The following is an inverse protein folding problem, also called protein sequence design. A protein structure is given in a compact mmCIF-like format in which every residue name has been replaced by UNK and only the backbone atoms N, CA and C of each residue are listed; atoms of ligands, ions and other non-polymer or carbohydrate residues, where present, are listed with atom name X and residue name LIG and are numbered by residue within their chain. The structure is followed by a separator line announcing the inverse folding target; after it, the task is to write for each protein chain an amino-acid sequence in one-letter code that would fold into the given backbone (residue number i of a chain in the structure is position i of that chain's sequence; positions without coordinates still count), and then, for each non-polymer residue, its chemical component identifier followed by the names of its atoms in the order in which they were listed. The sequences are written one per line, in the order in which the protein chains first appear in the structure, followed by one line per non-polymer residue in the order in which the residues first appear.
data_IF_909787543538
#
_entry.id   IF_909787543538
#
_cell.length_a   1.000
_cell.length_b   1.000
_cell.length_c   1.000
_cell.angle_alpha   90.00
_cell.angle_beta   90.00
_cell.angle_gamma   90.00
#
_symmetry.space_group_name_H-M   'P 1'
#
loop_
_entity.id
_entity.type
_entity.pdbx_description
1 polymer ?
#
# COMPACT_ATOMS: atom_id res chain seq x y z
N UNK A 1 20.32 30.92 31.17
CA UNK A 1 20.31 30.86 29.72
C UNK A 1 19.25 30.18 29.55
N UNK A 2 18.10 30.76 29.35
CA UNK A 2 16.43 30.23 28.83
C UNK A 2 16.91 30.17 27.16
N UNK A 3 17.00 28.36 27.13
CA UNK A 3 16.74 27.63 25.78
C UNK A 3 15.14 28.08 25.41
N UNK A 4 14.99 28.88 24.35
CA UNK A 4 13.84 28.98 23.63
C UNK A 4 13.96 28.17 22.31
N UNK A 5 13.41 27.06 23.02
CA UNK A 5 12.47 26.22 21.69
C UNK A 5 11.69 26.78 21.13
N UNK A 6 11.96 26.53 19.32
CA UNK A 6 10.95 27.25 18.65
C UNK A 6 9.81 26.89 18.71
N UNK A 7 8.70 27.47 19.01
CA UNK A 7 7.67 27.09 19.13
C UNK A 7 7.04 26.90 17.97
N UNK A 8 7.26 25.78 17.39
CA UNK A 8 5.87 25.09 16.25
C UNK A 8 4.54 25.31 16.89
N UNK A 9 4.35 25.67 15.44
CA UNK A 9 2.75 26.31 15.45
C UNK A 9 2.09 24.66 15.66
N UNK A 10 1.05 23.97 16.02
CA UNK A 10 0.17 22.94 16.10
C UNK A 10 -1.06 23.08 14.61
N UNK A 11 -1.17 24.04 14.20
CA UNK A 11 -1.28 23.50 12.64
C UNK A 11 -0.20 23.73 12.04
N UNK A 12 0.97 23.73 11.76
CA UNK A 12 2.10 23.31 11.12
C UNK A 12 2.60 22.14 10.88
N UNK A 13 2.38 21.23 12.84
CA UNK A 13 2.74 19.72 12.68
C UNK A 13 1.52 19.06 12.00
N UNK A 14 0.59 19.53 12.29
CA UNK A 14 -0.53 18.69 11.76
C UNK A 14 -0.25 18.53 9.89
N UNK A 15 -0.23 19.61 9.20
CA UNK A 15 0.33 20.10 8.27
C UNK A 15 1.38 19.53 7.28
N UNK A 16 2.77 19.42 8.23
CA UNK A 16 3.96 18.69 7.94
C UNK A 16 3.44 16.88 8.03
N UNK A 17 2.41 16.75 9.10
CA UNK A 17 2.08 15.36 8.86
C UNK A 17 1.17 15.00 7.80
N UNK A 18 0.40 15.98 7.50
CA UNK A 18 -0.24 15.32 6.50
C UNK A 18 0.36 15.14 4.94
N UNK A 19 1.05 15.94 4.48
CA UNK A 19 2.47 15.73 3.92
C UNK A 19 2.76 14.49 3.63
N UNK A 20 3.56 14.22 5.14
CA UNK A 20 4.11 12.94 5.25
C UNK A 20 3.56 11.30 4.44
N UNK A 21 2.24 11.57 5.03
CA UNK A 21 1.46 10.55 4.33
C UNK A 21 1.48 10.17 2.64
N UNK A 22 1.54 11.49 2.27
CA UNK A 22 1.02 11.61 0.81
C UNK A 22 2.61 11.64 -0.19
N UNK A 23 2.58 11.03 -1.25
CA UNK A 23 3.66 11.12 -1.98
C UNK A 23 3.69 12.42 -2.90
N UNK A 24 4.99 13.22 -2.44
CA UNK A 24 5.64 14.28 -2.82
C UNK A 24 6.61 15.04 -3.76
N UNK A 25 7.26 13.73 -4.25
CA UNK A 25 8.01 14.03 -5.21
C UNK A 25 7.51 13.36 -6.73
N UNK A 26 7.63 13.84 -7.69
CA UNK A 26 7.40 13.36 -9.13
C UNK A 26 8.60 13.78 -9.78
N UNK A 27 8.63 12.73 -11.06
CA UNK A 27 9.74 13.28 -11.64
C UNK A 27 9.01 12.41 -13.01
N UNK A 28 9.15 13.16 -14.43
CA UNK A 28 8.77 12.24 -15.47
C UNK A 28 10.27 11.53 -16.02
N UNK A 29 10.24 11.07 -17.34
CA UNK A 29 11.10 10.37 -18.28
C UNK A 29 12.04 11.56 -18.72
N UNK A 30 11.60 12.98 -19.03
CA UNK A 30 12.11 13.98 -19.63
C UNK A 30 12.95 14.65 -18.66
N UNK A 31 13.08 14.72 -17.22
CA UNK A 31 14.00 14.75 -16.14
C UNK A 31 13.02 16.30 -15.81
N UNK A 32 11.94 16.45 -15.89
CA UNK A 32 11.22 17.76 -15.07
C UNK A 32 10.65 16.87 -13.94
N UNK A 33 10.72 17.87 -12.62
CA UNK A 33 10.04 17.13 -11.29
C UNK A 33 9.40 18.22 -11.02
N UNK A 34 8.27 17.87 -9.89
CA UNK A 34 7.44 18.48 -9.28
C UNK A 34 7.55 18.34 -7.75
N UNK A 35 8.10 18.69 -6.51
CA UNK A 35 7.85 18.98 -5.34
C UNK A 35 6.81 19.29 -4.61
N UNK A 36 6.51 18.77 -3.65
CA UNK A 36 5.66 19.75 -2.63
C UNK A 36 5.95 19.51 -1.23
N UNK A 37 6.49 20.94 -0.79
CA UNK A 37 6.91 20.34 0.62
C UNK A 37 6.67 21.89 1.52
N UNK A 38 6.41 21.76 2.64
CA UNK A 38 6.38 23.31 3.56
C UNK A 38 7.91 24.10 3.35
N UNK A 39 7.33 25.43 2.89
CA UNK A 39 8.44 26.49 2.65
C UNK A 39 8.63 27.59 3.06
N UNK A 40 9.46 28.21 2.76
CA UNK A 40 9.18 29.79 3.19
C UNK A 40 8.62 30.10 2.25
N UNK A 41 7.99 31.17 2.22
CA UNK A 41 7.64 32.34 1.31
C UNK A 41 8.38 33.71 1.43
N UNK A 42 9.28 34.15 0.46
CA UNK A 42 10.24 35.06 0.84
C UNK A 42 9.12 36.94 0.46
N UNK A 43 9.73 37.78 0.02
CA UNK A 43 9.47 39.22 -0.52
C UNK A 43 10.01 38.70 -1.44
N UNK A 44 9.07 39.06 -2.17
CA UNK A 44 8.54 39.61 -4.01
C UNK A 44 8.06 39.74 -4.89
N UNK A 45 7.82 40.74 -6.10
CA UNK A 45 7.04 41.59 -7.20
C UNK A 45 6.93 40.09 -7.76
N UNK A 46 5.48 39.65 -7.93
CA UNK A 46 4.41 38.87 -9.15
C UNK A 46 3.22 39.01 -9.10
N UNK A 47 2.82 37.94 -9.28
CA UNK A 47 1.49 37.55 -9.69
C UNK A 47 0.74 36.72 -8.45
N UNK A 48 -0.96 36.82 -8.04
CA UNK A 48 -1.69 35.91 -7.79
C UNK A 48 -2.26 35.60 -8.67
N UNK A 49 -2.55 34.05 -8.91
CA UNK A 49 -3.79 33.30 -9.69
C UNK A 49 -4.35 32.71 -8.84
N UNK A 50 -5.69 33.10 -9.06
CA UNK A 50 -7.11 32.39 -8.59
C UNK A 50 -7.36 31.23 -9.72
N UNK A 51 -7.53 30.15 -9.11
CA UNK A 51 -8.31 29.28 -9.81
C UNK A 51 -8.55 28.22 -9.43
N UNK A 52 -10.08 27.52 -9.57
CA UNK A 52 -11.33 26.98 -9.62
C UNK A 52 -11.54 25.22 -9.21
N UNK A 53 -10.88 24.25 -9.15
CA UNK A 53 -11.66 22.96 -8.98
C UNK A 53 -12.23 22.44 -8.41
N UNK A 54 -13.60 21.52 -9.05
CA UNK A 54 -14.10 20.99 -7.91
C UNK A 54 -15.52 22.21 -6.57
N UNK A 55 -15.58 23.42 -7.40
CA UNK A 55 -15.73 24.23 -6.74
C UNK A 55 -15.57 25.16 -5.78
N UNK A 56 -14.18 24.66 -4.69
CA UNK A 56 -13.32 25.14 -4.46
C UNK A 56 -12.06 26.09 -5.17
N UNK A 57 -11.65 27.50 -4.62
CA UNK A 57 -11.00 28.34 -4.36
C UNK A 57 -9.72 27.94 -4.07
N UNK A 58 -8.72 28.03 -5.24
CA UNK A 58 -6.92 28.14 -5.03
C UNK A 58 -6.51 29.04 -5.04
N UNK A 59 -6.01 29.83 -4.48
CA UNK A 59 -4.90 31.09 -4.14
C UNK A 59 -3.68 30.63 -4.38
N UNK A 60 -2.69 30.98 -5.85
CA UNK A 60 -1.01 30.64 -5.68
C UNK A 60 -0.62 32.18 -6.55
N UNK A 61 0.31 32.23 -5.61
CA UNK A 61 1.39 33.28 -5.76
C UNK A 61 2.76 32.63 -6.46
N UNK A 62 2.97 33.83 -7.24
CA UNK A 62 4.35 33.41 -7.79
C UNK A 62 5.48 34.52 -8.14
N UNK A 63 6.73 34.23 -8.06
CA UNK A 63 7.73 35.63 -8.63
C UNK A 63 7.76 36.07 -9.89
N UNK A 64 7.78 37.42 -10.47
CA UNK A 64 7.11 38.03 -11.26
C UNK A 64 8.91 36.93 -12.59
N UNK A 65 9.82 37.39 -11.31
CA UNK A 65 10.84 36.66 -12.45
C UNK A 65 11.40 35.46 -13.02
N UNK A 66 10.83 34.68 -11.79
CA UNK A 66 10.68 33.16 -12.49
C UNK A 66 10.01 32.50 -12.89
N UNK A 67 8.58 33.43 -13.54
CA UNK A 67 8.38 33.08 -14.68
C UNK A 67 8.45 34.01 -15.81
N UNK A 68 9.48 34.53 -15.84
CA UNK A 68 9.74 35.31 -16.74
C UNK A 68 10.63 34.21 -17.15
N UNK A 69 11.47 33.42 -16.55
CA UNK A 69 12.76 32.45 -17.01
C UNK A 69 11.99 31.65 -17.23
N UNK A 70 10.78 31.36 -16.56
CA UNK A 70 10.00 29.89 -16.97
C UNK A 70 9.87 30.15 -18.59
N UNK A 71 9.45 31.34 -18.95
CA UNK A 71 8.31 31.42 -19.82
C UNK A 71 9.68 31.76 -21.13
N UNK A 72 10.82 32.23 -21.18
CA UNK A 72 11.66 32.42 -21.82
C UNK A 72 11.82 32.03 -23.36
N UNK A 73 11.34 30.76 -23.41
CA UNK A 73 11.53 29.83 -24.49
C UNK A 73 10.68 30.15 -25.77
N UNK A 74 8.69 30.73 -24.86
CA UNK A 74 7.94 31.39 -25.89
C UNK A 74 8.03 32.88 -25.74
N UNK A 75 8.84 33.60 -24.92
CA UNK A 75 8.17 35.15 -24.91
C UNK A 75 9.82 35.85 -25.25
N UNK A 76 10.87 35.02 -25.23
CA UNK A 76 11.88 35.93 -26.24
C UNK A 76 12.46 36.62 -25.08
N UNK A 77 12.27 37.54 -25.82
CA UNK A 77 12.83 39.46 -24.97
C UNK A 77 11.61 40.11 -24.27
N UNK A 78 10.48 39.82 -24.81
CA UNK A 78 8.74 40.25 -24.30
C UNK A 78 8.92 40.00 -22.53
N UNK A 79 8.45 41.33 -22.41
CA UNK A 79 8.31 40.95 -20.89
C UNK A 79 6.77 40.60 -20.29
N UNK A 80 6.91 39.73 -19.44
CA UNK A 80 5.03 39.43 -19.58
C UNK A 80 4.45 40.06 -18.93
N UNK A 81 4.92 41.26 -18.18
CA UNK A 81 4.02 42.05 -17.30
C UNK A 81 3.55 43.16 -18.90
N UNK A 82 3.91 43.04 -19.85
CA UNK A 82 3.48 43.97 -20.81
C UNK A 82 2.63 43.26 -21.49
N UNK A 83 2.44 42.17 -21.73
CA UNK A 83 1.14 41.76 -22.62
C UNK A 83 -0.48 42.07 -21.36
N UNK A 84 -1.30 41.91 -22.67
CA UNK A 84 -2.08 41.73 -22.11
C UNK A 84 -2.80 40.66 -21.55
N UNK A 85 -3.74 41.33 -20.23
CA UNK A 85 -4.01 39.77 -18.95
C UNK A 85 -4.75 38.79 -19.89
N UNK A 86 -5.15 39.36 -20.92
CA UNK A 86 -5.68 37.90 -21.70
C UNK A 86 -4.78 36.93 -22.28
N UNK A 87 -3.60 37.68 -22.85
CA UNK A 87 -2.49 36.88 -23.46
C UNK A 87 -1.75 36.37 -21.91
N UNK A 88 -1.51 37.15 -20.97
CA UNK A 88 -1.16 35.96 -19.78
C UNK A 88 -1.77 35.13 -19.19
N UNK A 89 -3.32 35.10 -19.31
CA UNK A 89 -3.89 33.92 -18.36
C UNK A 89 -3.67 32.78 -19.86
N UNK A 90 -3.72 33.09 -21.16
CA UNK A 90 -3.68 31.90 -22.42
C UNK A 90 -2.14 31.09 -22.20
N UNK A 91 -1.61 31.89 -21.90
CA UNK A 91 0.25 31.41 -21.85
C UNK A 91 0.45 30.94 -20.27
N UNK A 92 -0.29 31.36 -19.49
CA UNK A 92 -0.18 30.14 -17.81
C UNK A 92 -1.28 28.87 -18.28
N UNK A 93 -2.53 29.18 -19.43
CA UNK A 93 -3.61 27.87 -19.43
C UNK A 93 -2.25 26.95 -20.40
N UNK A 94 -1.08 27.53 -21.18
CA UNK A 94 -0.77 26.49 -22.03
C UNK A 94 0.09 26.16 -21.55
N UNK A 95 0.94 26.42 -20.04
CA UNK A 95 1.74 25.67 -19.67
C UNK A 95 1.03 24.32 -18.79
N UNK A 96 -0.45 24.38 -18.60
CA UNK A 96 -1.06 23.51 -17.83
C UNK A 96 -1.17 22.67 -18.51
N UNK A 97 -1.54 22.91 -20.11
CA UNK A 97 -2.06 21.43 -20.93
C UNK A 97 -1.28 20.40 -21.21
N UNK A 98 -0.32 20.22 -21.18
CA UNK A 98 0.94 19.00 -20.72
C UNK A 98 0.17 18.37 -19.29
N UNK A 99 -0.07 18.42 -18.73
CA UNK A 99 -0.69 17.73 -17.58
C UNK A 99 -2.13 17.38 -17.22
N UNK A 100 -2.64 17.99 -17.93
CA UNK A 100 -4.27 17.81 -18.01
C UNK A 100 -4.71 16.63 -17.54
N UNK A 101 -3.92 15.70 -18.35
CA UNK A 101 -4.78 13.93 -17.76
C UNK A 101 -4.32 13.36 -16.51
N UNK A 102 -3.41 14.29 -15.93
CA UNK A 102 -2.27 13.97 -14.56
C UNK A 102 -3.64 13.95 -13.72
N UNK A 103 -4.12 15.72 -13.58
CA UNK A 103 -4.83 16.64 -12.90
C UNK A 103 -6.06 16.12 -13.00
N UNK A 104 -6.82 16.12 -14.16
CA UNK A 104 -8.12 15.34 -14.18
C UNK A 104 -7.91 13.86 -13.46
N UNK A 105 -6.85 13.26 -13.32
CA UNK A 105 -6.85 11.95 -12.34
C UNK A 105 -6.97 12.34 -11.55
N UNK A 106 -6.00 12.93 -10.59
CA UNK A 106 -5.60 14.14 -9.11
C UNK A 106 -7.06 14.41 -8.57
N UNK A 107 -8.06 15.21 -9.27
CA UNK A 107 -8.72 16.28 -8.95
C UNK A 107 -10.04 15.79 -9.59
N UNK A 108 -10.33 15.01 -10.22
CA UNK A 108 -11.74 14.42 -10.85
C UNK A 108 -11.85 15.41 -11.97
N UNK A 109 -10.91 16.43 -11.92
CA UNK A 109 -11.72 17.78 -13.04
C UNK A 109 -10.41 18.95 -13.59
N UNK A 110 -10.66 19.52 -14.28
CA UNK A 110 -9.55 20.52 -14.80
C UNK A 110 -9.43 22.10 -13.70
N UNK A 111 -8.54 22.01 -13.84
CA UNK A 111 -8.91 23.34 -12.89
C UNK A 111 -9.26 24.73 -13.91
N UNK A 112 -9.48 25.73 -13.46
CA UNK A 112 -10.30 26.89 -14.48
C UNK A 112 -9.49 28.06 -13.81
N UNK A 113 -8.28 28.60 -14.66
CA UNK A 113 -8.19 29.90 -14.42
C UNK A 113 -8.98 30.98 -14.49
N UNK A 114 -9.36 31.55 -12.81
CA UNK A 114 -9.76 32.51 -13.08
C UNK A 114 -9.95 34.17 -13.45
N UNK A 115 -8.65 34.05 -12.56
CA UNK A 115 -8.08 35.70 -12.64
C UNK A 115 -6.78 35.51 -11.79
N UNK A 116 -6.25 36.56 -13.09
CA UNK A 116 -4.68 36.52 -12.61
C UNK A 116 -4.65 38.20 -12.14
N UNK A 117 -3.80 38.59 -11.03
CA UNK A 117 -3.80 39.99 -10.78
C UNK A 117 -2.10 40.13 -10.00
N UNK A 118 -1.43 41.23 -9.98
CA UNK A 118 -0.21 41.58 -9.60
C UNK A 118 -0.27 41.54 -8.42
N UNK A 119 0.74 40.94 -7.54
CA UNK A 119 1.11 40.26 -6.09
C UNK A 119 2.07 41.16 -5.53
N UNK A 120 2.38 41.73 -4.37
CA UNK A 120 3.71 42.43 -3.45
C UNK A 120 3.77 41.44 -2.54
N UNK A 121 4.57 40.50 -2.24
CA UNK A 121 4.72 40.25 -1.09
C UNK A 121 5.45 41.05 -0.11
N UNK A 122 5.27 41.81 1.12
CA UNK A 122 5.77 42.36 1.60
C UNK A 122 6.06 41.63 2.82
N UNK A 123 6.18 40.46 3.41
CA UNK A 123 6.58 40.09 4.40
C UNK A 123 6.68 38.54 4.22
N UNK A 124 8.07 38.27 4.94
CA UNK A 124 8.19 36.72 4.70
C UNK A 124 7.19 36.03 5.90
N UNK A 125 6.68 34.78 4.90
CA UNK A 125 5.59 33.80 5.47
C UNK A 125 6.37 32.67 5.80
N UNK A 126 6.65 31.79 6.78
CA UNK A 126 6.69 30.33 7.10
C UNK A 126 5.73 29.24 7.10
N UNK A 127 6.27 28.08 6.87
CA UNK A 127 5.50 27.04 7.08
C UNK A 127 4.06 27.08 5.74
N UNK A 128 4.66 27.46 4.17
CA UNK A 128 3.66 27.46 3.27
C UNK A 128 3.46 26.57 2.44
N UNK A 129 2.66 25.94 1.96
CA UNK A 129 2.30 24.81 1.08
C UNK A 129 3.18 25.18 -0.01
N UNK A 130 4.31 24.69 -0.98
CA UNK A 130 4.83 25.53 -2.01
C UNK A 130 4.95 24.49 -2.89
N UNK A 131 4.53 24.33 -4.28
CA UNK A 131 5.28 23.32 -5.43
C UNK A 131 6.28 23.99 -6.14
N UNK A 132 6.99 23.32 -6.11
CA UNK A 132 8.56 23.90 -7.07
C UNK A 132 8.18 22.66 -7.95
N UNK A 133 8.56 23.65 -9.26
CA UNK A 133 8.51 22.86 -11.16
C UNK A 133 9.56 22.91 -11.39
N UNK A 134 10.47 22.28 -11.84
CA UNK A 134 11.68 22.54 -12.40
C UNK A 134 11.64 21.64 -13.78
N UNK A 135 11.53 22.44 -15.12
CA UNK A 135 12.42 21.89 -16.40
C UNK A 135 13.47 22.40 -16.84
N UNK A 136 14.04 21.21 -17.31
CA UNK A 136 15.70 21.56 -17.66
C UNK A 136 16.73 22.73 -16.65
N UNK A 137 16.66 23.77 -17.24
CA UNK A 137 17.42 24.80 -16.65
C UNK A 137 16.71 26.01 -15.65
N UNK A 138 15.15 25.46 -15.79
CA UNK A 138 14.31 26.86 -14.94
C UNK A 138 13.40 26.28 -14.07
N UNK A 139 13.61 26.91 -12.76
CA UNK A 139 12.90 26.34 -11.39
C UNK A 139 11.37 27.43 -11.26
N UNK A 140 10.35 26.71 -11.03
CA UNK A 140 9.50 28.01 -11.03
C UNK A 140 8.87 27.67 -8.81
N UNK A 141 8.74 28.40 -8.72
CA UNK A 141 8.16 27.95 -7.10
C UNK A 141 7.10 28.80 -7.00
N UNK A 142 5.54 28.21 -6.73
CA UNK A 142 4.11 28.31 -6.58
C UNK A 142 4.28 28.23 -4.98
N UNK A 143 2.99 29.15 -4.08
CA UNK A 143 3.19 29.00 -3.22
C UNK A 143 1.44 29.54 -3.28
N UNK A 144 0.89 28.06 -2.49
CA UNK A 144 -0.43 27.98 -2.26
C UNK A 144 -0.96 29.19 -0.67
N UNK A 145 -1.98 30.02 -1.05
CA UNK A 145 -2.41 30.36 0.09
C UNK A 145 -3.45 30.26 0.81
N UNK A 146 -4.64 29.56 0.17
CA UNK A 146 -6.09 29.17 -0.31
C UNK A 146 -5.81 28.14 -0.82
N UNK A 147 -6.98 26.93 -0.25
CA UNK A 147 -7.24 25.86 -0.81
C UNK A 147 -6.38 25.15 -1.23
N UNK A 148 -5.14 25.02 0.10
CA UNK A 148 -3.95 24.01 0.18
C UNK A 148 -4.40 22.49 1.18
N UNK A 149 -5.52 22.79 1.94
CA UNK A 149 -6.10 21.36 1.83
C UNK A 149 -6.78 20.48 0.28
N UNK A 150 -7.42 20.91 -0.72
CA UNK A 150 -7.95 20.95 -1.76
C UNK A 150 -6.55 19.74 -2.01
N UNK A 151 -5.69 20.62 -2.46
CA UNK A 151 -4.37 19.88 -3.39
C UNK A 151 -3.34 18.77 -2.38
N UNK A 152 -3.77 19.33 -1.07
CA UNK A 152 -2.74 17.95 -0.20
C UNK A 152 -3.70 16.66 -0.09
N UNK A 153 -5.00 16.80 -0.41
CA UNK A 153 -5.93 15.40 -0.57
C UNK A 153 -6.03 14.77 -1.72
N UNK A 154 -5.43 15.46 -2.68
CA UNK A 154 -5.26 15.12 -4.01
C UNK A 154 -4.26 14.19 -4.29
N UNK A 155 -3.15 14.30 -3.30
CA UNK A 155 -2.03 14.22 -3.30
C UNK A 155 -2.37 12.27 -3.09
N UNK A 156 -1.27 11.16 -4.10
CA UNK A 156 -1.49 10.25 -4.06
C UNK A 156 -1.07 9.64 -2.73
N UNK A 157 -1.14 8.96 -2.19
CA UNK A 157 -0.58 8.23 -0.49
C UNK A 157 0.62 7.86 -1.17
N UNK A 158 1.62 8.27 0.10
CA UNK A 158 3.23 7.72 -0.25
C UNK A 158 3.38 6.42 -0.14
N UNK A 159 3.49 5.72 -1.39
CA UNK A 159 4.21 4.59 -1.05
C UNK A 159 5.19 4.01 0.35
N UNK A 160 4.16 3.25 0.98
CA UNK A 160 5.30 2.99 2.40
C UNK A 160 6.51 2.13 1.98
N UNK A 161 8.27 2.44 1.85
CA UNK A 161 8.88 1.58 1.63
C UNK A 161 9.29 0.72 2.51
N UNK A 162 8.35 0.74 3.63
CA UNK A 162 8.24 -1.28 4.25
C UNK A 162 7.58 -1.87 3.93
N UNK A 163 6.48 -1.49 2.38
CA UNK A 163 5.44 -2.37 1.60
C UNK A 163 6.47 -2.83 0.81
N UNK A 164 7.06 -2.71 0.39
CA UNK A 164 8.45 -2.97 -0.64
C UNK A 164 9.06 -4.32 -0.41
N UNK A 165 9.90 -4.22 1.11
CA UNK A 165 10.59 -4.56 1.58
C UNK A 165 10.55 -6.24 2.57
N UNK A 166 9.24 -5.99 2.71
CA UNK A 166 8.83 -6.81 3.89
C UNK A 166 8.03 -7.58 3.38
N UNK A 167 8.69 -9.18 3.51
CA UNK A 167 8.48 -10.47 2.94
C UNK A 167 7.83 -10.64 3.97
N UNK A 168 6.15 -11.32 3.96
CA UNK A 168 5.67 -12.13 5.07
C UNK A 168 5.87 -13.70 4.53
N UNK A 169 5.98 -14.52 5.32
CA UNK A 169 5.65 -15.86 5.17
C UNK A 169 4.30 -16.53 5.02
N UNK A 170 3.79 -17.40 4.02
CA UNK A 170 2.76 -17.81 4.00
C UNK A 170 2.31 -18.97 3.24
N UNK A 171 1.59 -20.15 3.34
CA UNK A 171 1.29 -21.19 3.57
C UNK A 171 0.25 -21.64 2.83
N UNK A 172 0.31 -22.56 2.05
CA UNK A 172 -0.87 -22.89 1.07
C UNK A 172 -1.47 -24.76 2.47
N UNK A 173 -2.76 -24.37 2.72
CA UNK A 173 -3.25 -25.35 3.23
C UNK A 173 -4.40 -25.81 2.58
N UNK A 174 -4.17 -27.35 2.54
CA UNK A 174 -5.01 -27.91 1.35
C UNK A 174 -6.20 -29.01 2.20
N UNK A 175 -5.69 -28.98 3.72
CA UNK A 175 -6.75 -29.79 4.75
C UNK A 175 -6.46 -29.16 6.04
N UNK A 176 -7.92 -29.53 6.51
CA UNK A 176 -7.44 -29.80 8.24
C UNK A 176 -8.38 -30.18 8.90
N UNK A 177 -8.05 -30.98 10.24
CA UNK A 177 -8.99 -32.05 10.89
C UNK A 177 -8.75 -31.93 12.56
N UNK A 178 -9.76 -31.50 13.27
CA UNK A 178 -10.12 -31.72 14.53
C UNK A 178 -9.54 -32.75 15.43
N UNK A 179 -8.75 -32.73 16.41
CA UNK A 179 -8.31 -34.18 17.21
C UNK A 179 -8.58 -33.66 18.49
N UNK A 180 -9.08 -34.42 19.60
CA UNK A 180 -8.64 -34.22 20.75
C UNK A 180 -7.44 -34.59 21.32
N UNK A 181 -7.37 -33.93 22.67
CA UNK A 181 -6.14 -33.36 23.21
C UNK A 181 -5.31 -35.31 23.66
N UNK A 182 -6.55 -35.62 23.77
CA UNK A 182 -6.02 -37.59 24.14
C UNK A 182 -5.86 -38.13 22.56
N UNK A 183 -6.21 -37.98 21.34
CA UNK A 183 -5.80 -38.54 20.02
C UNK A 183 -4.33 -38.18 19.93
N UNK A 184 -4.18 -36.28 20.10
CA UNK A 184 -3.46 -35.69 19.57
C UNK A 184 -2.11 -36.48 20.40
N UNK A 185 -1.75 -36.54 21.74
CA UNK A 185 -0.72 -37.16 22.82
C UNK A 185 -0.54 -38.50 22.13
N UNK A 186 -1.75 -39.21 21.61
CA UNK A 186 -1.51 -40.92 21.18
C UNK A 186 -0.61 -40.80 19.48
N UNK A 187 -0.68 -39.70 19.29
CA UNK A 187 -0.22 -40.12 17.60
C UNK A 187 1.06 -40.45 17.22
N UNK A 188 1.40 -41.86 16.21
CA UNK A 188 2.74 -42.20 16.06
C UNK A 188 3.19 -41.91 14.78
N UNK A 189 4.55 -42.65 14.71
CA UNK A 189 4.41 -42.42 12.89
C UNK A 189 4.24 -43.87 12.55
N UNK A 190 3.69 -43.51 10.93
CA UNK A 190 2.42 -44.39 10.28
C UNK A 190 1.47 -44.16 10.47
N UNK A 191 0.73 -43.60 11.94
CA UNK A 191 -0.43 -42.91 11.34
C UNK A 191 -1.20 -42.33 10.32
N UNK A 192 -2.56 -43.08 10.46
CA UNK A 192 -3.18 -41.98 9.21
C UNK A 192 -3.95 -41.58 9.50
N UNK A 193 -4.18 -39.96 9.12
CA UNK A 193 -5.06 -38.82 9.64
C UNK A 193 -5.80 -38.35 8.50
N UNK A 194 -7.25 -38.69 8.94
CA UNK A 194 -8.30 -37.98 7.61
C UNK A 194 -8.74 -36.66 7.88
N UNK A 195 -8.59 -35.80 6.65
CA UNK A 195 -9.11 -34.84 6.78
C UNK A 195 -10.62 -34.76 7.20
N UNK A 196 -10.82 -33.54 7.83
CA UNK A 196 -12.48 -33.37 7.64
C UNK A 196 -12.88 -32.14 6.58
N UNK A 197 -12.25 -31.02 6.57
CA UNK A 197 -11.76 -30.17 5.48
C UNK A 197 -11.05 -30.62 4.18
N UNK A 198 -11.33 -31.25 2.98
CA UNK A 198 -10.34 -31.72 2.25
C UNK A 198 -10.32 -30.44 1.05
N UNK A 199 -9.58 -29.59 0.32
CA UNK A 199 -9.37 -28.52 -0.62
C UNK A 199 -8.91 -29.68 -1.73
N UNK A 200 -8.08 -30.38 -1.74
CA UNK A 200 -7.27 -30.84 -2.83
C UNK A 200 -7.53 -31.90 -3.22
N UNK A 201 -9.06 -32.27 -3.41
CA UNK A 201 -10.04 -33.04 -4.14
C UNK A 201 -10.27 -32.18 -5.41
N UNK A 202 -10.63 -30.81 -4.45
CA UNK A 202 -10.74 -29.97 -5.88
C UNK A 202 -9.93 -29.22 -6.67
N UNK A 203 -8.45 -29.45 -6.66
CA UNK A 203 -7.48 -28.72 -6.91
C UNK A 203 -7.12 -27.65 -6.41
N UNK A 204 -7.87 -27.42 -5.12
CA UNK A 204 -7.88 -25.86 -4.37
C UNK A 204 -7.28 -25.58 -2.97
N UNK A 205 -6.84 -25.12 -2.64
CA UNK A 205 -5.88 -24.52 -1.32
C UNK A 205 -6.16 -23.51 -1.02
N UNK A 206 -5.98 -23.30 0.30
CA UNK A 206 -6.41 -21.95 1.19
C UNK A 206 -4.73 -21.26 1.30
N UNK A 207 -4.58 -20.00 0.99
CA UNK A 207 -3.91 -19.19 1.31
C UNK A 207 -3.74 -18.68 2.68
N UNK A 208 -3.15 -18.95 3.31
CA UNK A 208 -2.82 -18.64 4.75
C UNK A 208 -1.54 -17.53 5.08
N UNK A 209 -1.65 -16.51 5.89
CA UNK A 209 -0.37 -15.92 5.86
C UNK A 209 -1.00 -15.24 7.47
N UNK A 210 -0.19 -15.85 8.39
CA UNK A 210 0.09 -15.28 9.81
C UNK A 210 -1.37 -16.05 10.84
N UNK A 211 -1.04 -17.57 10.40
CA UNK A 211 -2.61 -18.06 10.93
C UNK A 211 -3.73 -17.48 10.89
N UNK A 212 -4.02 -16.71 9.56
CA UNK A 212 -5.06 -16.14 8.92
C UNK A 212 -5.59 -16.85 7.73
N UNK A 213 -6.69 -16.91 7.67
CA UNK A 213 -7.30 -18.07 5.77
C UNK A 213 -7.23 -16.24 5.13
N UNK A 214 -6.88 -16.15 3.99
CA UNK A 214 -7.07 -15.06 3.62
C UNK A 214 -8.00 -15.04 1.98
N UNK A 215 -7.28 -16.16 1.33
CA UNK A 215 -8.21 -16.64 -0.07
C UNK A 215 -8.48 -17.87 -0.20
N UNK A 216 -9.22 -18.35 -0.88
CA UNK A 216 -9.33 -19.54 -1.84
C UNK A 216 -8.47 -19.46 -3.05
N UNK A 217 -7.47 -20.68 -3.59
CA UNK A 217 -6.74 -20.59 -4.76
C UNK A 217 -7.44 -21.66 -5.36
N UNK A 218 -6.87 -21.91 -6.46
CA UNK A 218 -6.29 -23.04 -7.59
C UNK A 218 -5.36 -22.89 -7.99
N UNK A 219 -4.74 -24.14 -7.89
CA UNK A 219 -3.26 -24.66 -7.87
C UNK A 219 -3.18 -25.38 -8.83
N UNK A 220 -2.35 -25.11 -10.19
CA UNK A 220 -1.63 -26.00 -11.10
C UNK A 220 -0.59 -26.19 -11.37
N UNK A 221 0.46 -27.10 -10.70
CA UNK A 221 1.59 -27.05 -10.86
C UNK A 221 2.77 -26.48 -10.00
N UNK A 222 2.76 -25.22 -10.06
CA UNK A 222 3.41 -23.91 -9.65
C UNK A 222 2.89 -22.92 -9.71
N UNK A 223 1.49 -22.57 -10.19
CA UNK A 223 0.77 -21.50 -10.60
C UNK A 223 -0.51 -21.47 -9.35
N UNK A 224 -0.47 -20.46 -8.82
CA UNK A 224 -1.22 -20.21 -8.24
C UNK A 224 -2.55 -19.20 -8.38
N UNK A 225 -4.07 -19.58 -9.03
CA UNK A 225 -4.80 -18.65 -8.89
C UNK A 225 -5.95 -18.15 -7.96
N UNK A 226 -5.86 -16.98 -7.73
CA UNK A 226 -6.78 -16.34 -6.34
C UNK A 226 -8.35 -16.29 -7.09
N UNK A 227 -8.82 -17.15 -6.34
CA UNK A 227 -10.54 -17.60 -6.79
C UNK A 227 -11.36 -16.56 -5.85
N UNK A 228 -11.22 -16.31 -4.81
CA UNK A 228 -12.41 -15.82 -3.81
C UNK A 228 -11.59 -15.50 -2.02
N UNK A 229 -12.26 -14.43 -1.52
CA UNK A 229 -12.07 -13.86 -0.72
C UNK A 229 -12.54 -15.03 0.64
N UNK A 230 -11.31 -15.97 1.26
CA UNK A 230 -12.03 -16.91 2.67
C UNK A 230 -13.31 -16.25 3.34
N UNK A 231 -13.81 -16.16 3.41
CA UNK A 231 -14.77 -15.54 4.60
C UNK A 231 -14.77 -16.60 5.81
N UNK A 232 -13.87 -16.46 6.61
CA UNK A 232 -13.87 -16.54 8.34
C UNK A 232 -15.02 -16.79 8.81
N UNK A 233 -16.42 -17.68 8.61
CA UNK A 233 -17.01 -18.15 9.15
C UNK A 233 -16.78 -18.87 10.70
N UNK A 234 -16.28 -17.50 11.84
CA UNK A 234 -16.23 -18.55 12.84
C UNK A 234 -17.65 -19.35 13.15
N UNK A 235 -17.39 -20.40 12.81
CA UNK A 235 -18.56 -21.07 13.62
C UNK A 235 -18.54 -20.44 15.22
N UNK A 236 -19.33 -19.66 15.39
CA UNK A 236 -19.67 -19.72 16.52
C UNK A 236 -20.59 -20.58 17.02
N UNK A 237 -20.15 -21.96 17.46
CA UNK A 237 -21.15 -22.74 18.38
C UNK A 237 -20.01 -23.50 19.02
N UNK A 238 -20.31 -24.17 20.55
CA UNK A 238 -21.09 -23.82 21.08
C UNK A 238 -20.60 -23.65 22.82
N UNK A 239 -21.04 -23.27 23.92
CA UNK A 239 -20.16 -22.81 25.32
C UNK A 239 -20.38 -24.32 26.02
N UNK A 240 -20.23 -25.64 25.46
CA UNK A 240 -20.46 -26.26 26.63
C UNK A 240 -19.63 -26.75 27.45
N UNK A 241 -19.87 -26.95 28.80
CA UNK A 241 -18.47 -26.83 29.26
C UNK A 241 -17.40 -28.10 29.60
N UNK A 242 -17.13 -27.56 28.70
CA UNK A 242 -15.64 -29.04 28.75
C UNK A 242 -15.16 -28.99 29.88
N UNK A 243 -16.03 -30.40 31.14
CA UNK A 243 -15.01 -30.55 32.00
C UNK A 243 -13.78 -31.99 32.24
N UNK A 244 -13.36 -32.16 31.18
CA UNK A 244 -12.28 -32.95 31.14
C UNK A 244 -11.32 -32.32 30.01
N UNK A 245 -10.04 -32.03 30.16
CA UNK A 245 -9.15 -31.36 29.37
C UNK A 245 -8.97 -32.42 28.19
N UNK A 246 -9.22 -33.76 28.60
CA UNK A 246 -8.04 -34.19 26.88
C UNK A 246 -9.62 -34.33 26.21
N UNK A 247 -10.88 -33.69 26.25
CA UNK A 247 -11.61 -33.43 24.66
C UNK A 247 -11.21 -31.97 24.44
N UNK A 248 -10.37 -31.04 24.52
CA UNK A 248 -10.14 -30.41 23.92
C UNK A 248 -9.06 -30.10 22.70
N UNK A 249 -10.35 -29.40 21.74
CA UNK A 249 -9.77 -29.76 20.28
C UNK A 249 -9.15 -28.99 19.98
N UNK A 250 -7.69 -29.86 19.43
CA UNK A 250 -6.72 -29.21 18.40
C UNK A 250 -6.69 -28.95 17.10
N UNK A 251 -6.91 -28.11 16.27
CA UNK A 251 -6.94 -27.55 14.91
C UNK A 251 -5.44 -27.81 14.43
N UNK A 252 -5.52 -29.54 13.62
CA UNK A 252 -4.37 -29.68 12.36
C UNK A 252 -4.70 -29.05 11.58
N UNK A 253 -3.72 -28.39 10.52
CA UNK A 253 -3.68 -27.67 9.54
C UNK A 253 -2.58 -28.48 8.57
N UNK A 254 -2.64 -29.03 7.22
CA UNK A 254 -2.20 -29.86 6.57
C UNK A 254 -1.20 -28.70 5.22
N UNK A 255 -0.21 -28.29 5.03
CA UNK A 255 0.43 -27.49 4.19
C UNK A 255 1.41 -28.06 2.95
N UNK A 256 1.55 -27.43 1.90
CA UNK A 256 2.79 -27.47 1.05
C UNK A 256 3.31 -26.45 1.80
N UNK A 257 4.58 -26.68 1.52
CA UNK A 257 5.85 -25.43 1.58
C UNK A 257 5.38 -23.92 2.14
N UNK A 258 6.66 -23.43 2.71
CA UNK A 258 6.72 -22.16 3.83
C UNK A 258 7.01 -21.60 2.10
N UNK A 259 6.04 -20.28 1.80
CA UNK A 259 6.59 -19.54 0.88
C UNK A 259 6.76 -18.35 1.06
N UNK A 260 7.02 -17.11 0.43
CA UNK A 260 6.82 -15.66 0.93
C UNK A 260 6.71 -14.85 -0.34
N UNK A 261 5.74 -13.98 0.37
CA UNK A 261 5.22 -12.57 -0.63
C UNK A 261 4.96 -11.48 0.28
N UNK A 262 5.47 -10.41 -0.78
CA UNK A 262 5.93 -8.95 -0.25
C UNK A 262 4.58 -8.18 0.22
N UNK A 263 4.62 -7.15 0.89
CA UNK A 263 2.91 -6.78 1.42
C UNK A 263 2.17 -5.78 0.30
N UNK A 264 3.35 -5.71 -0.63
CA UNK A 264 3.03 -5.09 -1.87
C UNK A 264 1.90 -5.99 -2.55
N UNK A 265 2.41 -7.41 -3.11
CA UNK A 265 2.02 -8.31 -3.95
C UNK A 265 0.74 -9.02 -3.15
N UNK A 266 0.54 -8.52 -1.56
CA UNK A 266 -0.69 -8.98 -0.57
C UNK A 266 -1.54 -7.84 -1.02
N UNK A 267 -1.73 -7.21 -0.68
CA UNK A 267 -2.12 -6.04 -1.48
C UNK A 267 -3.02 -5.64 -2.44
N UNK A 268 -2.42 -6.36 -3.71
CA UNK A 268 -2.32 -6.95 -4.58
C UNK A 268 -3.11 -7.97 -5.05
N UNK A 269 -3.69 -8.30 -4.44
CA UNK A 269 -4.40 -9.88 -4.35
C UNK A 269 -6.10 -9.49 -4.44
N UNK A 270 -6.37 -9.86 -5.30
CA UNK A 270 -7.49 -10.49 -5.62
C UNK A 270 -8.37 -11.67 -6.68
N UNK A 271 -9.83 -11.36 -6.90
CA UNK A 271 -9.74 -12.40 -7.74
C UNK A 271 -9.82 -12.17 -9.36
N UNK A 272 -9.48 -13.65 -9.80
CA UNK A 272 -8.57 -13.80 -11.20
C UNK A 272 -6.99 -13.24 -11.19
N UNK A 273 -6.30 -12.69 -9.83
CA UNK A 273 -4.46 -12.60 -9.42
C UNK A 273 -4.00 -13.62 -9.89
N UNK A 274 -3.14 -13.98 -10.46
CA UNK A 274 -2.30 -15.31 -10.87
C UNK A 274 -0.67 -15.22 -10.51
N UNK A 275 -0.27 -15.74 -9.56
CA UNK A 275 1.61 -15.78 -9.33
C UNK A 275 2.28 -16.84 -9.61
N UNK A 276 3.41 -17.19 -9.87
CA UNK A 276 4.31 -18.33 -10.10
C UNK A 276 4.84 -18.58 -8.45
N UNK A 277 4.65 -19.75 -8.28
CA UNK A 277 5.39 -20.24 -6.93
C UNK A 277 6.94 -20.60 -7.17
N UNK A 278 7.62 -20.07 -5.96
CA UNK A 278 9.02 -19.82 -6.07
C UNK A 278 9.37 -21.25 -6.23
N UNK A 279 8.98 -22.47 -5.59
CA UNK A 279 9.44 -23.59 -5.60
C UNK A 279 8.20 -24.15 -5.80
N UNK A 280 8.29 -25.32 -6.33
CA UNK A 280 6.75 -26.69 -6.91
C UNK A 280 6.28 -27.12 -5.33
N UNK A 281 5.21 -27.73 -5.24
CA UNK A 281 4.51 -28.56 -4.16
C UNK A 281 5.66 -29.80 -4.08
N UNK A 282 6.55 -29.91 -2.70
CA UNK A 282 7.14 -30.93 -2.43
C UNK A 282 6.45 -31.42 -1.46
N UNK A 283 6.37 -32.55 -1.70
CA UNK A 283 6.34 -33.97 -0.34
C UNK A 283 7.83 -34.06 0.18
N UNK A 284 7.74 -34.16 1.12
CA UNK A 284 6.51 -34.31 2.26
C UNK A 284 5.87 -33.05 2.64
N UNK A 285 4.34 -33.00 3.70
CA UNK A 285 3.82 -32.04 3.43
C UNK A 285 3.98 -31.76 4.91
N UNK A 286 4.25 -30.82 5.66
CA UNK A 286 3.99 -29.72 6.86
C UNK A 286 2.57 -29.37 7.17
N UNK A 287 2.88 -30.85 8.65
CA UNK A 287 1.79 -30.69 9.72
C UNK A 287 2.14 -29.59 10.63
N UNK A 288 0.78 -28.42 11.08
CA UNK A 288 0.62 -27.89 12.08
C UNK A 288 -0.67 -28.08 12.89
N UNK A 289 -0.36 -27.73 14.27
CA UNK A 289 -1.05 -27.76 15.46
C UNK A 289 -1.36 -26.34 15.63
N UNK A 290 -2.69 -25.52 15.44
CA UNK A 290 -2.75 -24.24 15.86
C UNK A 290 -1.48 -23.57 15.65
N UNK A 291 -1.45 -23.49 13.84
CA UNK A 291 -0.42 -22.94 13.62
C UNK A 291 1.48 -23.39 14.04
N UNK A 292 1.28 -24.18 14.72
CA UNK A 292 2.81 -24.29 15.17
C UNK A 292 3.34 -25.87 14.55
N UNK A 293 4.26 -26.15 13.51
CA UNK A 293 4.84 -27.13 12.82
C UNK A 293 5.56 -28.17 14.08
N UNK A 294 4.88 -29.24 13.71
CA UNK A 294 4.97 -30.62 14.76
C UNK A 294 5.45 -31.54 13.85
N UNK A 295 5.43 -31.83 12.74
CA UNK A 295 5.65 -33.00 11.84
C UNK A 295 5.61 -32.85 10.61
N UNK A 296 5.97 -33.64 9.62
CA UNK A 296 5.94 -34.24 8.48
C UNK A 296 5.26 -35.25 8.14
N UNK A 297 4.37 -35.26 6.89
CA UNK A 297 3.56 -36.09 6.61
C UNK A 297 3.97 -36.75 5.09
N UNK A 298 2.91 -37.55 4.74
CA UNK A 298 2.38 -37.54 3.06
C UNK A 298 1.13 -38.15 2.96
N UNK A 299 0.55 -37.38 1.73
CA UNK A 299 -0.66 -37.42 1.25
C UNK A 299 -0.93 -39.06 0.94
N UNK A 300 -2.12 -39.39 1.42
CA UNK A 300 -2.31 -40.95 1.15
C UNK A 300 -4.19 -40.54 1.10
N UNK A 301 -4.37 -41.60 0.17
CA UNK A 301 -5.88 -41.97 -0.31
C UNK A 301 -5.96 -43.53 -0.10
N UNK A 302 -6.72 -43.73 1.00
CA UNK A 302 -7.54 -45.14 1.50
C UNK A 302 -8.66 -45.37 1.31
N UNK A 303 -9.15 -46.02 0.75
CA UNK A 303 -10.63 -46.32 0.56
C UNK A 303 -11.28 -44.84 -0.02
N UNK A 304 -11.27 -44.23 -0.94
CA UNK A 304 -11.76 -43.14 -1.42
C UNK A 304 -11.49 -42.32 -0.58
N UNK A 305 -10.84 -42.08 0.79
CA UNK A 305 -10.93 -41.25 1.99
C UNK A 305 -9.18 -40.17 1.85
N UNK A 306 -8.96 -39.24 1.68
CA UNK A 306 -7.89 -38.65 1.61
C UNK A 306 -7.80 -38.38 3.25
N UNK A 307 -6.37 -38.44 3.38
CA UNK A 307 -5.70 -38.02 4.76
C UNK A 307 -4.14 -37.86 4.12
N UNK A 308 -3.52 -37.24 5.26
CA UNK A 308 -2.00 -37.96 5.72
C UNK A 308 -0.95 -38.90 6.26
N UNK A 309 -0.34 -39.52 6.19
CA UNK A 309 0.29 -40.55 6.85
C UNK A 309 1.52 -39.66 7.77
N UNK A 310 1.61 -40.10 8.55
CA UNK A 310 2.60 -39.34 9.70
C UNK A 310 4.28 -39.85 9.33
N UNK A 311 4.95 -39.14 8.64
CA UNK A 311 6.32 -39.20 8.66
C UNK A 311 7.22 -39.39 9.53
N UNK A 312 7.19 -38.25 10.36
CA UNK A 312 7.77 -37.25 11.12
C UNK A 312 7.23 -36.67 11.85
N UNK A 313 7.65 -37.00 13.30
CA UNK A 313 7.07 -35.43 14.50
C UNK A 313 8.09 -34.74 15.54
N UNK A 314 7.95 -33.73 15.24
CA UNK A 314 8.88 -32.58 15.78
C UNK A 314 8.51 -32.09 16.96
N UNK A 315 9.00 -33.17 18.12
CA UNK A 315 8.46 -33.16 19.83
C UNK A 315 8.96 -34.18 20.84
N UNK A 316 9.80 -34.46 20.11
CA UNK A 316 10.81 -35.46 21.01
C UNK A 316 11.87 -35.01 21.43
N UNK A 317 11.97 -34.52 22.62
CA UNK A 317 13.08 -34.71 24.30
C UNK A 317 13.39 -36.17 23.77
N UNK A 318 14.38 -36.57 23.22
CA UNK A 318 14.76 -38.36 23.27
C UNK A 318 16.17 -37.96 24.30
N UNK A 319 16.04 -37.35 25.51
CA UNK A 319 17.02 -38.01 26.25
C UNK A 319 16.12 -38.29 27.83
N UNK A 320 16.26 -39.95 28.38
CA UNK A 320 17.51 -40.72 28.23
C UNK A 320 17.88 -41.98 28.87
N UNK A 321 18.98 -42.72 29.02
CA UNK A 321 19.43 -43.58 29.09
C UNK A 321 20.68 -43.77 29.02
#
# INVERSE_FOLDING_TARGET
MILDFPKVDASSIALSNQLCAKQCHFQDSQSNSLSVTLGQKPEFSGYRLTLLIGGQTIQIDFCGAQLQQWLHGMLDSTAFESLPNSLQMALLSSQIEPYTDVIKRLFGQLPVLSKLQPHEQQAQQENVLMLTINRDDASLSLWVNEGRDVLIDALPQAPSYLSQNIALPFWLSFGKTRLALGQFEQLELGDVVFFDDCYIAQHQVLFQVSNQNLWRCQLDETTLHILEKETNMNDINSSEALTDHQQLPIELTFDVGQQTITLEQLNALQPGFTFELNQPISNPVTMRANGKIIGECELVNINERLGVRVLELFGGSQEPA
#
